data_IF_173918796269
#
_entry.id   IF_173918796269
#
_cell.length_a   1.000
_cell.length_b   1.000
_cell.length_c   1.000
_cell.angle_alpha   90.00
_cell.angle_beta   90.00
_cell.angle_gamma   90.00
#
_symmetry.space_group_name_H-M   'P 1'
#
loop_
_entity.id
_entity.type
_entity.pdbx_description
1 polymer ?
#
# COMPACT_ATOMS: atom_id res chain seq x y z
N UNK A 1 6.30 -18.91 14.46
CA UNK A 1 5.08 -19.19 14.90
C UNK A 1 4.55 -19.79 13.10
N UNK A 2 5.07 -20.75 12.53
CA UNK A 2 4.41 -21.28 11.08
C UNK A 2 3.39 -22.02 11.34
N UNK A 3 2.47 -20.99 10.53
CA UNK A 3 1.22 -21.20 9.75
C UNK A 3 1.32 -22.46 9.03
N UNK A 4 1.23 -23.36 9.24
CA UNK A 4 1.80 -24.44 8.36
C UNK A 4 -0.01 -24.87 7.73
N UNK A 5 0.52 -24.20 6.34
CA UNK A 5 -1.28 -24.02 5.97
C UNK A 5 -1.25 -25.63 4.96
N UNK A 6 -2.72 -26.03 5.37
CA UNK A 6 -2.95 -27.26 4.65
C UNK A 6 -2.58 -27.17 3.47
N UNK A 7 -1.93 -28.37 2.65
CA UNK A 7 -1.01 -28.61 1.14
C UNK A 7 -1.91 -28.87 0.41
N UNK A 8 -3.25 -28.57 0.76
CA UNK A 8 -4.83 -29.01 -0.51
C UNK A 8 -5.05 -27.99 -0.76
N UNK A 9 -5.40 -26.46 -0.14
CA UNK A 9 -5.93 -25.57 0.14
C UNK A 9 -5.86 -25.07 -1.47
N UNK A 10 -7.16 -24.42 -2.18
CA UNK A 10 -7.58 -23.73 -3.27
C UNK A 10 -6.17 -22.63 -3.85
N UNK A 11 -5.83 -22.13 -2.36
CA UNK A 11 -4.74 -21.01 -2.56
C UNK A 11 -3.54 -21.47 -2.88
N UNK A 12 -3.12 -22.43 -1.92
CA UNK A 12 -1.64 -23.17 -2.19
C UNK A 12 -1.48 -23.97 -3.68
N UNK A 13 -2.56 -24.23 -4.94
CA UNK A 13 -2.56 -24.78 -5.77
C UNK A 13 -2.85 -23.32 -6.84
N UNK A 14 -2.93 -22.11 -6.32
CA UNK A 14 -3.39 -21.27 -7.00
C UNK A 14 -1.94 -20.41 -6.77
N UNK A 15 -0.90 -20.40 -5.58
CA UNK A 15 0.46 -19.74 -5.39
C UNK A 15 1.02 -20.90 -6.40
N UNK A 16 1.34 -22.08 -6.69
CA UNK A 16 2.02 -23.01 -7.36
C UNK A 16 1.82 -22.16 -8.84
N UNK A 17 0.95 -21.67 -9.47
CA UNK A 17 0.76 -21.48 -10.47
C UNK A 17 1.83 -19.67 -10.62
N UNK A 18 2.32 -19.06 -9.69
CA UNK A 18 2.89 -17.92 -9.96
C UNK A 18 2.33 -16.78 -10.19
N UNK A 19 0.84 -16.80 -11.17
CA UNK A 19 0.21 -15.76 -11.97
C UNK A 19 -0.34 -14.88 -10.52
N UNK A 20 -0.94 -15.26 -9.17
CA UNK A 20 -1.48 -14.38 -8.20
C UNK A 20 -0.58 -13.19 -8.06
N UNK A 21 0.81 -13.90 -7.83
CA UNK A 21 2.29 -12.78 -7.26
C UNK A 21 2.44 -11.62 -8.18
N UNK A 22 2.69 -12.08 -9.36
CA UNK A 22 2.84 -11.33 -10.46
C UNK A 22 1.68 -10.33 -10.80
N UNK A 23 0.61 -10.70 -10.80
CA UNK A 23 -0.82 -10.11 -10.55
C UNK A 23 -0.61 -8.86 -9.71
N UNK A 24 -0.34 -9.38 -8.30
CA UNK A 24 -0.71 -8.54 -7.51
C UNK A 24 0.54 -7.38 -7.55
N UNK A 25 1.75 -8.25 -7.60
CA UNK A 25 3.20 -7.34 -8.10
C UNK A 25 2.48 -5.61 -9.25
N UNK A 26 2.60 -6.03 -10.21
CA UNK A 26 1.94 -5.17 -11.49
C UNK A 26 0.65 -4.57 -10.90
N UNK A 27 -0.37 -4.81 -10.01
CA UNK A 27 -1.43 -3.94 -10.11
C UNK A 27 -1.11 -3.06 -8.72
N UNK A 28 -0.71 -3.53 -7.59
CA UNK A 28 -0.41 -2.41 -6.53
C UNK A 28 0.84 -1.84 -7.19
N UNK A 29 1.86 -2.23 -7.61
CA UNK A 29 2.98 -1.17 -7.92
C UNK A 29 2.51 -0.03 -8.92
N UNK A 30 2.21 -0.44 -9.90
CA UNK A 30 1.13 0.55 -10.83
C UNK A 30 0.02 1.32 -10.41
N UNK A 31 -0.49 0.98 -9.32
CA UNK A 31 -1.67 1.96 -9.08
C UNK A 31 -0.61 2.48 -7.64
N UNK A 32 -0.07 2.29 -6.99
CA UNK A 32 0.57 3.12 -5.83
C UNK A 32 0.89 4.12 -6.31
N UNK A 33 2.66 3.60 -7.65
CA UNK A 33 3.10 4.86 -8.12
C UNK A 33 1.65 5.64 -8.54
N UNK A 34 0.88 5.40 -9.36
CA UNK A 34 0.06 6.36 -10.27
C UNK A 34 -0.88 7.21 -8.81
N UNK A 35 -1.42 6.91 -7.63
CA UNK A 35 -1.52 7.96 -6.62
C UNK A 35 -0.48 8.08 -5.90
N UNK A 36 0.16 7.75 -5.96
CA UNK A 36 1.57 8.59 -5.30
C UNK A 36 1.89 9.85 -6.04
N UNK A 37 1.75 9.53 -7.63
CA UNK A 37 2.59 10.62 -8.48
C UNK A 37 1.49 11.62 -8.25
N UNK A 38 -0.08 11.79 -8.33
CA UNK A 38 -1.33 12.10 -8.28
C UNK A 38 -0.96 13.19 -7.39
N UNK A 39 -0.47 12.83 -5.66
CA UNK A 39 -0.26 13.84 -4.65
C UNK A 39 0.70 14.66 -4.38
N UNK A 40 1.81 14.25 -5.46
CA UNK A 40 2.62 14.92 -5.76
C UNK A 40 2.32 15.99 -6.72
N UNK A 41 1.67 16.07 -7.35
CA UNK A 41 1.35 17.15 -8.66
C UNK A 41 0.40 18.16 -7.62
N UNK A 42 -0.70 17.82 -6.64
CA UNK A 42 -1.43 18.86 -5.86
C UNK A 42 -1.02 18.32 -4.47
N UNK A 43 -0.12 18.75 -4.04
CA UNK A 43 0.89 18.68 -2.74
C UNK A 43 -0.86 19.69 -1.79
N UNK A 44 -0.76 20.64 -1.98
CA UNK A 44 -1.93 21.44 -1.35
C UNK A 44 -3.22 21.06 -1.33
N UNK A 45 -3.98 20.47 -2.11
CA UNK A 45 -5.04 19.43 -2.24
C UNK A 45 -5.17 18.25 -1.26
N UNK A 46 -4.05 17.48 -1.48
CA UNK A 46 -3.73 16.44 -0.43
C UNK A 46 -3.54 16.47 0.79
N UNK A 47 -3.27 18.22 1.23
CA UNK A 47 -2.55 18.02 2.90
C UNK A 47 -4.33 19.25 3.04
N UNK A 48 -5.16 19.50 2.50
CA UNK A 48 -6.72 19.83 2.65
C UNK A 48 -7.27 18.02 3.34
N UNK A 49 -7.22 17.64 2.51
CA UNK A 49 -7.80 16.12 2.24
C UNK A 49 -7.54 15.36 3.49
N UNK A 50 -6.25 15.59 4.08
CA UNK A 50 -5.95 14.14 4.99
C UNK A 50 -6.50 15.64 6.30
N UNK A 51 -6.62 17.00 6.31
CA UNK A 51 -6.66 17.41 7.50
C UNK A 51 -8.36 17.33 7.84
N UNK A 52 -9.23 17.39 6.35
CA UNK A 52 -10.75 16.89 7.00
C UNK A 52 -11.07 15.69 7.11
N UNK A 53 -10.05 14.77 7.63
CA UNK A 53 -10.10 13.34 8.10
C UNK A 53 -10.18 13.46 9.86
N UNK A 54 -9.30 14.80 10.57
CA UNK A 54 -9.16 14.60 11.57
C UNK A 54 -8.65 13.53 12.48
N UNK A 55 -8.20 12.81 11.86
CA UNK A 55 -7.81 11.99 12.40
C UNK A 55 -6.28 12.16 13.05
N UNK A 56 -5.53 13.10 12.25
CA UNK A 56 -4.15 13.21 12.71
C UNK A 56 -4.00 14.69 13.88
N UNK A 57 -3.31 14.71 15.03
CA UNK A 57 -3.09 15.75 15.62
C UNK A 57 -3.10 17.17 15.02
N UNK A 58 -3.30 18.14 14.98
CA UNK A 58 -3.24 19.10 14.94
C UNK A 58 -1.82 19.98 16.04
N UNK A 59 -2.00 19.69 17.02
CA UNK A 59 -1.06 19.62 18.14
C UNK A 59 0.51 19.57 17.70
N UNK A 60 1.60 20.57 17.96
CA UNK A 60 3.20 20.12 17.58
C UNK A 60 3.72 19.11 18.59
N UNK A 61 3.82 17.61 18.32
CA UNK A 61 4.37 16.69 18.88
C UNK A 61 5.55 16.77 19.60
N UNK A 62 6.95 17.39 18.69
CA UNK A 62 8.05 17.92 19.64
C UNK A 62 8.22 19.32 18.39
N UNK A 63 8.87 20.21 19.30
CA UNK A 63 8.74 21.82 19.00
C UNK A 63 9.10 21.93 17.34
N UNK A 64 7.85 22.06 17.32
CA UNK A 64 8.06 22.89 15.62
C UNK A 64 7.40 21.64 14.71
N UNK A 65 7.31 20.01 14.72
CA UNK A 65 6.91 19.22 13.61
C UNK A 65 5.68 18.92 13.58
N UNK A 66 5.32 19.39 12.55
CA UNK A 66 3.71 19.45 11.86
C UNK A 66 3.47 17.56 11.00
N UNK A 67 2.87 16.91 12.32
CA UNK A 67 2.36 15.69 11.57
C UNK A 67 1.84 15.26 9.95
N UNK A 68 0.91 16.23 10.19
CA UNK A 68 0.10 16.48 8.85
C UNK A 68 0.90 17.02 7.89
N UNK A 69 1.83 17.89 8.01
CA UNK A 69 2.59 18.59 6.75
C UNK A 69 3.66 16.82 6.22
N UNK A 70 4.19 16.69 7.27
CA UNK A 70 5.47 15.65 7.15
C UNK A 70 4.34 14.42 6.55
N UNK A 71 3.40 13.88 6.77
CA UNK A 71 2.66 13.04 6.51
C UNK A 71 2.13 12.94 4.85
N UNK A 72 1.64 14.64 4.33
CA UNK A 72 1.19 14.95 3.30
C UNK A 72 2.81 14.86 2.15
N UNK A 73 4.07 15.04 2.87
CA UNK A 73 5.26 15.16 2.14
C UNK A 73 6.17 13.33 1.96
N UNK A 74 5.84 13.19 3.12
CA UNK A 74 6.36 11.84 3.10
C UNK A 74 5.69 10.68 2.76
N UNK A 75 4.53 10.54 2.17
CA UNK A 75 3.47 9.67 1.88
C UNK A 75 3.54 9.31 0.22
N UNK A 76 3.61 10.27 -0.70
CA UNK A 76 3.43 9.81 -1.97
C UNK A 76 4.94 9.19 -2.27
N UNK A 77 5.92 9.62 -1.71
CA UNK A 77 7.20 9.24 -1.66
C UNK A 77 7.57 7.57 -1.18
N UNK A 78 6.59 7.16 -0.37
CA UNK A 78 6.68 6.09 0.32
C UNK A 78 6.18 5.02 -0.78
N UNK A 79 4.57 5.98 -1.30
CA UNK A 79 3.98 4.73 -2.20
C UNK A 79 4.79 4.85 -3.43
N UNK A 80 4.78 5.46 -3.95
CA UNK A 80 5.88 5.41 -5.30
C UNK A 80 6.87 4.74 -4.79
N UNK A 81 8.00 4.64 -4.00
CA UNK A 81 9.10 3.82 -3.98
C UNK A 81 8.62 1.93 -3.52
N UNK A 82 7.51 1.75 -3.07
CA UNK A 82 7.12 0.67 -2.81
C UNK A 82 6.54 0.03 -3.88
N UNK A 83 5.58 1.33 -4.28
CA UNK A 83 5.59 0.40 -6.00
C UNK A 83 6.46 0.16 -7.05
N UNK A 84 7.47 1.17 -6.89
CA UNK A 84 8.76 0.62 -8.11
C UNK A 84 9.03 -0.71 -7.58
N UNK A 85 9.60 -0.82 -6.29
CA UNK A 85 10.27 -2.46 -5.43
C UNK A 85 9.21 -3.36 -5.71
N UNK A 86 8.13 -3.13 -5.80
CA UNK A 86 7.23 -4.23 -5.89
C UNK A 86 7.02 -4.93 -7.73
N UNK A 87 7.50 -3.69 -8.69
CA UNK A 87 7.94 -3.74 -9.75
C UNK A 87 8.78 -4.68 -10.28
N UNK A 88 9.98 -3.63 -9.68
CA UNK A 88 11.28 -4.29 -9.68
C UNK A 88 11.23 -5.94 -9.13
N UNK A 89 10.90 -6.13 -8.17
CA UNK A 89 10.64 -7.22 -7.74
C UNK A 89 11.56 -7.01 -6.65
N UNK A 90 12.48 -5.86 -5.30
CA UNK A 90 12.80 -6.42 -4.53
C UNK A 90 12.22 -5.67 -2.97
N UNK A 91 12.62 -6.36 -2.32
CA UNK A 91 11.78 -6.63 -1.14
C UNK A 91 10.10 -6.66 -1.02
N UNK A 92 9.85 -7.15 -1.62
CA UNK A 92 8.57 -7.96 -2.27
C UNK A 92 7.12 -7.42 -1.03
N UNK A 93 7.82 -8.28 0.18
CA UNK A 93 7.28 -8.74 1.36
C UNK A 93 7.22 -7.21 2.26
N UNK A 94 8.31 -6.80 2.14
CA UNK A 94 8.32 -5.09 3.15
C UNK A 94 7.50 -4.17 2.47
N UNK A 95 7.84 -4.02 1.18
CA UNK A 95 6.82 -2.88 0.09
C UNK A 95 5.59 -3.24 0.25
N UNK A 96 5.59 -4.89 0.50
CA UNK A 96 3.58 -5.21 0.43
C UNK A 96 3.00 -4.83 1.54
N UNK A 97 3.71 -4.93 3.02
CA UNK A 97 3.49 -4.69 4.05
C UNK A 97 3.30 -2.70 4.37
N UNK A 98 4.20 -2.39 3.91
CA UNK A 98 4.35 -1.14 4.05
C UNK A 98 2.83 -0.32 3.70
N UNK A 99 2.55 -1.09 2.22
CA UNK A 99 1.50 -0.84 1.70
C UNK A 99 0.05 -1.33 2.04
N UNK A 100 0.16 -2.26 2.34
CA UNK A 100 -0.38 -2.60 3.52
C UNK A 100 -0.99 -1.63 4.29
N UNK A 101 -0.09 -1.45 5.02
CA UNK A 101 -0.46 -0.99 6.53
C UNK A 101 -0.92 0.38 6.09
N UNK A 102 -0.12 1.00 5.32
CA UNK A 102 -1.13 2.81 4.58
C UNK A 102 -2.41 2.45 4.34
N UNK A 103 -2.98 1.24 3.45
CA UNK A 103 -4.30 1.13 2.71
C UNK A 103 -4.90 1.23 4.02
N UNK A 104 -4.90 0.00 4.79
CA UNK A 104 -5.15 -0.26 6.03
C UNK A 104 -5.78 0.93 7.06
N UNK A 105 -5.30 1.98 7.17
CA UNK A 105 -4.89 3.13 7.60
C UNK A 105 -5.95 4.13 7.20
N UNK A 106 -5.83 4.35 5.49
CA UNK A 106 -6.29 5.22 4.56
C UNK A 106 -8.18 4.53 4.91
N UNK A 107 -8.20 3.12 4.55
CA UNK A 107 -9.45 2.85 4.72
C UNK A 107 -10.62 2.81 6.11
N UNK A 108 -9.32 2.78 6.99
CA UNK A 108 -10.25 3.36 8.28
C UNK A 108 -10.46 4.81 8.59
N UNK A 109 -9.54 5.72 8.16
CA UNK A 109 -10.08 6.89 8.30
C UNK A 109 -11.02 7.14 7.12
N UNK A 110 -11.00 6.82 6.02
CA UNK A 110 -12.39 7.06 4.68
C UNK A 110 -13.76 6.50 5.69
N UNK A 111 -13.21 5.07 6.13
CA UNK A 111 -14.70 4.70 6.74
C UNK A 111 -15.35 5.07 8.01
N UNK A 112 -14.35 5.98 9.18
CA UNK A 112 -14.65 6.59 10.42
C UNK A 112 -15.41 8.01 10.27
N UNK A 113 -14.87 8.73 8.95
CA UNK A 113 -15.39 9.93 8.24
C UNK A 113 -16.78 9.37 7.53
N UNK A 114 -17.06 8.76 6.61
CA UNK A 114 -18.45 8.16 5.94
C UNK A 114 -19.51 8.23 7.23
N UNK A 115 -19.09 7.08 8.39
CA UNK A 115 -19.77 6.96 9.11
C UNK A 115 -20.08 8.04 10.36
N UNK A 116 -19.13 9.17 10.26
CA UNK A 116 -19.54 10.78 10.65
C UNK A 116 -20.62 11.15 10.18
N UNK A 117 -19.97 11.55 8.67
CA UNK A 117 -21.54 11.51 8.02
C UNK A 117 -22.91 11.06 7.85
N UNK A 118 -22.82 9.87 7.61
CA UNK A 118 -23.98 8.81 8.02
C UNK A 118 -24.66 9.33 9.21
N UNK A 119 -24.02 9.42 10.38
CA UNK A 119 -24.58 10.21 11.62
C UNK A 119 -25.55 11.28 11.56
N UNK A 120 -24.73 12.03 10.72
CA UNK A 120 -25.14 13.93 10.43
C UNK A 120 -26.06 13.70 9.85
N UNK A 121 -26.25 12.88 8.60
CA UNK A 121 -26.99 13.54 7.50
C UNK A 121 -27.70 12.46 7.18
N UNK A 122 -28.76 12.31 7.00
CA UNK A 122 -29.82 10.97 6.71
C UNK A 122 -30.04 10.63 5.46
N UNK A 123 -28.82 10.72 4.58
CA UNK A 123 -28.06 9.77 3.25
C UNK A 123 -27.82 9.06 3.34
N UNK A 124 -28.31 7.61 2.56
CA UNK A 124 -28.16 6.64 2.76
C UNK A 124 -25.86 6.20 2.45
N UNK A 125 -25.87 5.10 3.32
CA UNK A 125 -24.34 5.32 3.19
C UNK A 125 -23.45 5.22 2.07
N UNK A 126 -23.92 4.28 0.96
CA UNK A 126 -23.62 4.38 -0.27
C UNK A 126 -23.79 5.41 -1.34
N UNK A 127 -24.42 5.76 -1.08
CA UNK A 127 -24.82 7.75 -1.94
C UNK A 127 -23.76 8.65 -1.27
N UNK A 128 -23.08 8.37 -0.15
CA UNK A 128 -21.94 9.23 0.43
C UNK A 128 -21.03 9.64 -0.70
N UNK A 129 -20.55 10.71 -1.04
CA UNK A 129 -19.25 10.98 -2.16
C UNK A 129 -18.83 12.60 -1.24
N UNK A 130 -17.12 11.63 -1.40
CA UNK A 130 -16.06 12.72 -1.18
C UNK A 130 -14.90 12.46 -1.40
N UNK A 131 -13.94 13.65 -2.02
CA UNK A 131 -12.84 13.37 -2.37
C UNK A 131 -11.42 12.46 -1.16
N UNK A 132 -11.36 11.57 -1.32
CA UNK A 132 -10.63 10.32 -0.34
C UNK A 132 -9.08 10.54 -0.79
N UNK A 133 -8.68 11.86 -0.95
CA UNK A 133 -7.61 12.19 -1.25
C UNK A 133 -6.34 11.44 -2.08
N UNK A 134 -7.15 10.10 -3.16
CA UNK A 134 -6.51 9.55 -3.67
C UNK A 134 -6.45 10.47 -5.37
N UNK A 135 -6.39 11.28 -5.35
CA UNK A 135 -6.63 12.50 -6.48
C UNK A 135 -7.50 11.75 -8.00
N UNK A 136 -8.27 11.60 -7.64
CA UNK A 136 -9.37 10.56 -8.86
C UNK A 136 -10.54 11.72 -8.55
N UNK A 137 -10.69 12.66 -7.67
CA UNK A 137 -11.90 13.21 -7.12
C UNK A 137 -12.49 12.86 -6.28
N UNK A 138 -14.01 13.34 -6.23
CA UNK A 138 -15.02 13.12 -5.26
C UNK A 138 -15.46 11.53 -5.77
N UNK A 139 -15.11 10.81 -5.25
CA UNK A 139 -15.90 9.09 -5.34
C UNK A 139 -16.96 8.83 -4.33
N UNK A 140 -17.76 7.72 -4.58
CA UNK A 140 -18.89 6.84 -3.80
C UNK A 140 -18.02 6.28 -3.02
N UNK A 141 -18.63 6.10 -1.50
CA UNK A 141 -17.83 5.63 -0.88
C UNK A 141 -17.87 3.72 -0.48
N UNK A 142 -18.90 3.48 -1.00
CA UNK A 142 -18.97 2.38 -1.26
C UNK A 142 -18.01 1.62 -2.32
N UNK A 143 -17.86 2.02 -3.33
CA UNK A 143 -17.27 2.03 -4.28
C UNK A 143 -15.10 2.33 -3.69
N UNK A 144 -15.37 2.80 -3.02
CA UNK A 144 -14.00 3.41 -2.90
C UNK A 144 -13.27 2.09 -1.63
N UNK A 145 -14.53 1.84 -0.67
CA UNK A 145 -14.18 0.72 -0.04
C UNK A 145 -13.68 -0.64 -0.43
N UNK A 146 -14.88 -0.90 -1.24
CA UNK A 146 -14.20 -2.34 -1.99
C UNK A 146 -13.42 -1.95 -2.76
N UNK A 147 -12.70 -1.02 -3.25
CA UNK A 147 -11.86 -1.14 -4.19
C UNK A 147 -10.67 -1.32 -3.19
N UNK A 148 -10.35 -0.55 -1.95
CA UNK A 148 -9.41 -0.27 -0.88
C UNK A 148 -9.05 -1.84 -0.64
N UNK A 149 -10.21 -2.77 -0.06
CA UNK A 149 -10.64 -3.64 0.95
C UNK A 149 -9.82 -4.84 -0.78
N UNK A 150 -10.05 -4.62 -1.93
CA UNK A 150 -9.59 -5.15 -2.85
C UNK A 150 -7.95 -5.38 -3.03
N UNK A 151 -7.79 -4.26 -2.99
CA UNK A 151 -6.24 -3.67 -2.60
C UNK A 151 -5.56 -4.57 -1.56
N UNK A 152 -6.11 -4.33 -0.59
CA UNK A 152 -6.02 -4.93 1.02
C UNK A 152 -5.08 -6.36 0.94
N UNK A 153 -6.22 -6.95 0.08
CA UNK A 153 -6.50 -8.32 -0.36
C UNK A 153 -5.72 -8.89 -0.69
N UNK A 154 -4.90 -8.22 -2.07
CA UNK A 154 -3.68 -8.21 -2.85
C UNK A 154 -2.67 -8.18 -1.99
N UNK A 155 -2.34 -7.15 -1.02
CA UNK A 155 -1.14 -7.12 -0.32
C UNK A 155 -0.73 -8.14 0.83
N UNK A 156 -2.17 -8.60 1.03
CA UNK A 156 -2.25 -9.64 2.39
C UNK A 156 -1.93 -11.20 1.43
N UNK A 157 -2.12 -11.57 -0.07
CA UNK A 157 -1.25 -12.24 -1.29
C UNK A 157 -0.23 -12.44 -1.47
N UNK A 158 0.28 -11.24 -1.33
CA UNK A 158 1.51 -10.77 -1.77
C UNK A 158 2.23 -11.22 -0.61
N UNK A 159 1.80 -11.07 0.57
CA UNK A 159 2.73 -11.38 2.11
C UNK A 159 2.59 -12.88 2.13
N UNK A 160 1.95 -13.19 2.02
CA UNK A 160 1.55 -14.92 2.19
C UNK A 160 1.85 -15.93 1.17
N UNK A 161 2.46 -15.44 -0.25
CA UNK A 161 2.94 -15.98 -0.89
C UNK A 161 4.34 -16.59 -1.13
N UNK A 162 4.59 -17.65 -1.05
CA UNK A 162 6.04 -17.71 -1.20
C UNK A 162 6.76 -17.84 -2.63
N UNK A 163 6.04 -17.99 -3.62
CA UNK A 163 6.47 -17.52 -5.32
C UNK A 163 7.72 -16.54 -5.34
N UNK A 164 8.65 -16.87 -5.77
CA UNK A 164 9.72 -15.55 -5.66
C UNK A 164 10.24 -15.46 -7.22
N UNK A 165 9.77 -16.27 -8.15
CA UNK A 165 9.76 -16.77 -9.28
C UNK A 165 9.82 -15.16 -9.77
N UNK A 166 10.76 -14.61 -10.69
CA UNK A 166 10.97 -12.88 -11.26
C UNK A 166 10.97 -12.15 -10.51
N UNK A 167 11.18 -12.11 -9.13
CA UNK A 167 11.97 -11.46 -8.01
C UNK A 167 13.31 -11.33 -8.60
N UNK A 168 13.75 -10.04 -8.72
CA UNK A 168 15.54 -9.87 -8.59
C UNK A 168 15.83 -10.24 -7.69
N UNK A 169 15.40 -10.43 -6.54
CA UNK A 169 15.72 -11.24 -5.20
C UNK A 169 16.26 -11.95 -5.23
N UNK A 170 15.72 -13.00 -5.99
CA UNK A 170 15.79 -13.91 -6.32
C UNK A 170 17.19 -15.06 -7.65
N UNK A 171 17.60 -13.78 -7.91
CA UNK A 171 18.66 -14.25 -8.51
C UNK A 171 19.92 -14.51 -8.07
N UNK A 172 20.78 -15.30 -8.18
CA UNK A 172 21.67 -16.15 -7.43
C UNK A 172 22.94 -14.67 -7.77
N UNK A 173 23.67 -14.28 -6.87
CA UNK A 173 24.75 -13.14 -6.66
C UNK A 173 25.55 -14.43 -6.59
N UNK A 174 26.06 -14.24 -8.29
CA UNK A 174 27.38 -14.73 -8.59
C UNK A 174 28.74 -14.40 -7.67
N UNK A 175 29.08 -14.45 -6.54
CA UNK A 175 30.08 -14.43 -5.94
C UNK A 175 31.25 -14.62 -7.10
N UNK A 176 31.89 -13.58 -8.01
CA UNK A 176 33.69 -14.18 -7.94
C UNK A 176 34.37 -14.25 -6.96
N UNK A 177 34.70 -15.44 -6.58
CA UNK A 177 35.36 -15.67 -6.03
C UNK A 177 37.04 -15.08 -6.75
N UNK A 178 38.03 -14.53 -6.08
CA UNK A 178 39.27 -14.06 -6.06
C UNK A 178 39.77 -15.45 -5.61
N UNK A 179 40.55 -16.57 -6.08
CA UNK A 179 41.44 -17.40 -5.75
C UNK A 179 42.91 -16.27 -5.18
N UNK A 180 42.81 -15.78 -4.59
CA UNK A 180 44.68 -15.50 -4.08
C UNK A 180 44.98 -16.44 -3.13
N UNK A 181 45.85 -17.25 -3.92
CA UNK A 181 46.80 -18.17 -2.96
C UNK A 181 47.92 -17.02 -2.55
N UNK A 182 47.66 -17.57 -0.74
CA UNK A 182 48.68 -16.88 -0.16
C UNK A 182 49.20 -18.27 0.42
N UNK A 183 50.32 -18.70 0.33
CA UNK A 183 50.98 -19.47 1.20
C UNK A 183 52.42 -18.77 1.67
N UNK A 184 52.49 -18.87 2.91
CA UNK A 184 53.47 -18.10 4.08
C UNK A 184 53.80 -18.87 4.86
#
# INVERSE_FOLDING_TARGET
MTLDRPADSFFARLDRTHVPMIVARLVLGGLFIKMGVSKLDHPVKFLKDIREYGLLPEATFFDGLNLINLTAVALPWIEILCGLLLIVGLWLRGSSLVLGLMLAFFTTAIFWRAVGVYNAGGIAFCEIEFDCGCGAGPIVICYKLAENLSLLGMCVIALLSRSRKLAVESLPVRVSGTSSGVSV
#
